data_IF_356960423357
#
_entry.id   IF_356960423357
#
_cell.length_a   1.000
_cell.length_b   1.000
_cell.length_c   1.000
_cell.angle_alpha   90.00
_cell.angle_beta   90.00
_cell.angle_gamma   90.00
#
_symmetry.space_group_name_H-M   'P 1'
#
loop_
_entity.id
_entity.type
_entity.pdbx_description
1 polymer ?
#
# COMPACT_ATOMS: atom_id res chain seq x y z
N UNK A 1 -3.84 -5.21 -12.17
CA UNK A 1 -3.30 -4.52 -11.94
C UNK A 1 -2.08 -4.50 -10.94
N UNK A 2 -1.34 -3.67 -11.20
CA UNK A 2 -0.24 -3.53 -10.11
C UNK A 2 0.12 -2.46 -9.44
N UNK A 3 0.85 -2.93 -8.17
CA UNK A 3 1.21 -1.68 -7.01
C UNK A 3 2.60 -1.87 -6.55
N UNK A 4 2.86 -0.74 -6.81
CA UNK A 4 4.80 -0.40 -6.70
C UNK A 4 5.14 0.57 -6.18
N UNK A 5 6.21 0.22 -4.84
CA UNK A 5 6.54 1.51 -4.06
C UNK A 5 7.92 1.90 -4.61
N UNK A 6 7.56 3.14 -4.72
CA UNK A 6 8.75 3.85 -5.56
C UNK A 6 8.90 5.66 -4.79
N UNK A 7 10.01 5.23 -4.06
CA UNK A 7 10.94 6.48 -3.58
C UNK A 7 9.34 7.52 -2.64
N UNK A 8 8.82 6.93 -1.54
CA UNK A 8 8.09 7.14 -0.36
C UNK A 8 6.85 7.29 -1.13
N UNK A 9 6.20 7.02 -2.74
CA UNK A 9 4.91 7.01 -3.37
C UNK A 9 4.75 5.47 -3.57
N UNK A 10 3.57 5.43 -3.88
CA UNK A 10 3.09 3.79 -4.50
C UNK A 10 2.73 4.53 -5.86
N UNK A 11 3.20 3.49 -6.58
CA UNK A 11 3.01 3.53 -8.36
C UNK A 11 1.92 2.61 -8.44
N UNK A 12 0.81 3.07 -8.93
CA UNK A 12 -0.42 2.14 -9.49
C UNK A 12 -0.52 2.16 -11.16
N UNK A 13 0.09 0.87 -11.41
CA UNK A 13 0.26 0.35 -13.04
C UNK A 13 -1.34 -0.15 -13.24
N UNK A 14 -2.43 0.88 -13.67
CA UNK A 14 -3.42 0.28 -14.21
C UNK A 14 -4.77 1.48 -14.19
N UNK A 15 -5.50 1.44 -15.44
CA UNK A 15 -6.03 2.23 -15.69
C UNK A 15 -7.56 2.69 -14.55
N UNK A 16 -7.29 2.43 -13.40
CA UNK A 16 -8.01 2.62 -12.08
C UNK A 16 -7.39 3.98 -10.77
N UNK A 17 -8.47 4.87 -11.08
CA UNK A 17 -8.13 5.73 -10.10
C UNK A 17 -8.43 5.83 -8.58
N UNK A 18 -7.36 5.59 -8.02
CA UNK A 18 -7.45 5.34 -6.50
C UNK A 18 -7.82 6.59 -5.63
N UNK A 19 -8.56 6.47 -4.51
CA UNK A 19 -8.21 7.39 -3.28
C UNK A 19 -7.22 8.22 -2.71
N UNK A 20 -6.39 9.45 -3.65
CA UNK A 20 -5.31 10.30 -2.79
C UNK A 20 -4.49 9.75 -3.72
N UNK A 21 -4.51 9.55 -5.13
CA UNK A 21 -4.03 9.44 -6.32
C UNK A 21 -3.80 10.15 -7.07
N UNK A 22 -2.46 10.97 -7.54
CA UNK A 22 -2.59 11.66 -8.90
C UNK A 22 -2.20 11.07 -10.62
N UNK A 23 -2.77 11.68 -11.19
CA UNK A 23 -1.81 11.56 -12.41
C UNK A 23 -0.39 11.96 -12.69
N UNK A 24 0.36 10.98 -12.89
CA UNK A 24 2.19 11.60 -13.10
C UNK A 24 1.97 11.42 -14.63
N UNK A 25 1.82 12.27 -15.48
CA UNK A 25 2.30 12.31 -16.70
C UNK A 25 3.86 11.81 -17.34
N UNK A 26 5.02 11.63 -16.71
CA UNK A 26 5.58 11.22 -17.11
C UNK A 26 6.08 9.90 -16.82
N UNK A 27 5.23 9.11 -16.13
CA UNK A 27 5.43 8.03 -16.07
C UNK A 27 3.83 7.02 -16.18
N UNK A 28 3.19 7.86 -17.06
CA UNK A 28 1.76 7.53 -17.16
C UNK A 28 1.14 6.46 -16.39
N UNK A 29 0.91 6.85 -15.46
CA UNK A 29 0.76 6.33 -13.95
C UNK A 29 0.34 6.81 -13.11
N UNK A 30 -1.23 6.46 -12.15
CA UNK A 30 -1.20 7.39 -10.89
C UNK A 30 -0.35 7.02 -9.83
N UNK A 31 0.27 7.74 -9.08
CA UNK A 31 1.19 7.80 -7.96
C UNK A 31 -0.08 8.60 -7.03
N UNK A 32 0.24 7.85 -5.33
CA UNK A 32 -0.49 8.14 -4.40
C UNK A 32 0.82 8.60 -3.39
N UNK A 33 0.77 9.20 -2.12
CA UNK A 33 2.15 8.92 -0.98
C UNK A 33 1.91 7.83 -0.15
N UNK A 34 2.82 7.00 0.01
CA UNK A 34 2.63 5.68 0.58
C UNK A 34 2.56 5.70 2.15
N UNK A 35 1.80 6.38 2.74
CA UNK A 35 1.21 6.86 3.60
C UNK A 35 -0.07 6.51 3.71
N UNK A 36 -1.03 6.33 2.23
CA UNK A 36 -2.27 5.88 1.74
C UNK A 36 -2.14 4.61 1.59
N UNK A 37 -1.30 3.80 1.73
CA UNK A 37 -1.09 2.63 1.41
C UNK A 37 -2.12 1.17 1.82
N UNK A 38 -3.12 1.50 3.29
CA UNK A 38 -3.76 0.87 4.07
C UNK A 38 -5.71 1.81 3.17
N UNK A 39 -5.45 2.85 2.84
CA UNK A 39 -6.87 3.19 1.88
C UNK A 39 -7.12 2.56 0.54
N UNK A 40 -6.04 2.86 -0.38
CA UNK A 40 -6.08 2.14 -1.39
C UNK A 40 -6.36 0.72 -1.39
N UNK A 41 -5.45 0.02 -0.39
CA UNK A 41 -5.74 -1.17 -0.30
C UNK A 41 -7.02 -1.89 -0.02
N UNK A 42 -7.69 -0.81 1.13
CA UNK A 42 -9.43 -1.13 1.42
C UNK A 42 -10.05 -0.77 0.14
N UNK A 43 -9.91 0.33 -0.74
CA UNK A 43 -10.67 0.30 -1.43
C UNK A 43 -10.57 -0.27 -2.67
N UNK A 44 -9.70 -0.51 -3.00
CA UNK A 44 -9.48 -2.08 -3.79
C UNK A 44 -10.08 -3.59 -3.83
N UNK A 45 -9.80 -3.55 -2.33
CA UNK A 45 -10.90 -4.57 -2.02
C UNK A 45 -12.47 -5.32 -1.59
N UNK A 46 -12.57 -3.68 -1.56
CA UNK A 46 -14.25 -3.31 -1.58
C UNK A 46 -14.64 -3.12 -3.04
N UNK A 47 -13.64 -2.71 -3.61
CA UNK A 47 -14.55 -2.84 -5.05
C UNK A 47 -14.30 -3.81 -5.76
N UNK A 48 -13.68 -5.23 -5.15
CA UNK A 48 -13.48 -5.95 -6.14
C UNK A 48 -12.53 -6.48 -6.87
N UNK A 49 -11.27 -5.75 -7.53
CA UNK A 49 -10.73 -5.52 -8.00
C UNK A 49 -9.32 -6.17 -7.98
N UNK A 50 -9.08 -7.16 -9.06
CA UNK A 50 -7.52 -8.38 -8.98
C UNK A 50 -6.27 -6.96 -8.99
N UNK A 51 -5.51 -6.92 -8.09
CA UNK A 51 -4.23 -6.68 -8.12
C UNK A 51 -2.94 -6.86 -7.42
N UNK A 52 -1.91 -6.91 -7.91
CA UNK A 52 -0.43 -7.42 -7.26
C UNK A 52 -0.05 -6.68 -6.44
N UNK A 53 -0.18 -6.94 -5.47
CA UNK A 53 1.04 -5.71 -4.07
C UNK A 53 2.29 -6.45 -3.95
N UNK A 54 3.13 -5.79 -4.93
CA UNK A 54 4.21 -5.46 -4.54
C UNK A 54 4.88 -4.14 -4.05
N UNK A 55 4.39 -3.43 -3.49
CA UNK A 55 4.39 -2.31 -2.18
C UNK A 55 5.36 -2.80 -0.96
N UNK A 56 5.09 -3.85 -0.23
CA UNK A 56 5.32 -4.70 0.58
C UNK A 56 7.02 -5.36 0.70
N UNK A 57 7.60 -4.78 0.86
CA UNK A 57 8.95 -5.32 1.33
C UNK A 57 9.65 -5.55 2.61
N UNK A 58 9.00 -6.51 3.68
CA UNK A 58 8.95 -6.78 4.92
C UNK A 58 10.28 -7.31 5.38
N UNK A 59 10.84 -7.04 5.78
CA UNK A 59 12.11 -7.73 6.59
C UNK A 59 11.68 -9.16 7.19
N UNK A 60 12.21 -10.55 7.05
CA UNK A 60 11.79 -11.40 7.99
C UNK A 60 11.77 -11.03 9.62
N UNK A 61 10.64 -11.06 9.94
CA UNK A 61 10.53 -10.96 11.49
C UNK A 61 10.06 -12.55 11.53
N UNK A 62 10.60 -12.93 12.88
CA UNK A 62 10.16 -13.66 13.71
C UNK A 62 8.76 -13.54 14.53
N UNK A 63 8.50 -14.77 14.96
CA UNK A 63 7.24 -14.27 15.90
C UNK A 63 7.82 -13.98 17.38
N UNK A 64 7.27 -12.39 17.41
CA UNK A 64 7.73 -11.82 18.91
C UNK A 64 7.00 -12.67 20.41
N UNK A 65 7.90 -12.71 20.55
CA UNK A 65 7.47 -13.91 22.40
C UNK A 65 7.88 -13.15 23.08
N UNK A 66 6.92 -12.39 23.77
CA UNK A 66 7.30 -11.50 25.31
C UNK A 66 6.41 -11.68 26.60
N UNK A 67 7.10 -11.68 27.25
CA UNK A 67 6.53 -12.00 28.99
C UNK A 67 5.94 -10.10 29.54
N UNK A 68 6.22 -9.22 28.78
CA UNK A 68 5.56 -7.77 29.52
C UNK A 68 4.37 -7.87 30.02
N UNK A 69 4.44 -7.98 31.28
CA UNK A 69 3.12 -7.30 31.98
C UNK A 69 2.67 -6.23 31.48
N UNK A 70 1.59 -5.91 31.05
CA UNK A 70 0.83 -4.76 31.36
C UNK A 70 0.52 -4.01 32.16
N UNK A 71 0.23 -2.56 33.20
CA UNK A 71 -0.13 -1.93 33.59
C UNK A 71 -1.68 -1.90 32.91
N UNK A 72 -3.03 -1.69 34.07
CA UNK A 72 -4.20 -1.77 33.77
C UNK A 72 -4.66 -0.22 32.93
N UNK A 73 -3.74 0.55 32.66
CA UNK A 73 -4.16 1.40 32.52
C UNK A 73 -3.24 1.77 30.89
#
# INVERSE_FOLDING_TARGET
>A
MKLTFDKGTIRIQGDVRVPNSTWDERSKTYRAMALYYRDILNFLKRSGFDFNDEVLDLLPCHELQSSAVLRDY
#
